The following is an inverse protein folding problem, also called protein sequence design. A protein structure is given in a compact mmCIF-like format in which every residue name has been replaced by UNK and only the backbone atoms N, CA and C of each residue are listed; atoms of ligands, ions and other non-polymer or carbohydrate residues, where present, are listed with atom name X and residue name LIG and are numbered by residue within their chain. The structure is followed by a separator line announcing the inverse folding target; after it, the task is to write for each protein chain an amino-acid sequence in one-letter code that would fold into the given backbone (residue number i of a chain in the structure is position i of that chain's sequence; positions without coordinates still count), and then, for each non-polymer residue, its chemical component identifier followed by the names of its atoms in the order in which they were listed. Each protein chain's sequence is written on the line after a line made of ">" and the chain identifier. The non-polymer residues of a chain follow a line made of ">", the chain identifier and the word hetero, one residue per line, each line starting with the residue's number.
data_IF_554446307692
#
_entry.id   IF_554446307692
#
_cell.length_a   1.000
_cell.length_b   1.000
_cell.length_c   1.000
_cell.angle_alpha   90.00
_cell.angle_beta   90.00
_cell.angle_gamma   90.00
#
_symmetry.space_group_name_H-M   'P 1'
#
loop_
_entity.id
_entity.type
_entity.pdbx_description
1 polymer ?
#
# COMPACT_ATOMS: atom_id res chain seq x y z
N UNK A 1 14.49 -6.00 -3.63
CA UNK A 1 12.84 -5.53 -4.46
C UNK A 1 13.12 -5.56 -5.65
N UNK A 2 12.25 -6.26 -6.04
CA UNK A 2 12.17 -6.05 -7.58
C UNK A 2 10.67 -5.67 -8.32
N UNK A 3 10.27 -4.31 -8.77
CA UNK A 3 8.94 -4.53 -9.25
C UNK A 3 8.45 -5.50 -10.39
N UNK A 4 7.15 -5.90 -9.65
CA UNK A 4 6.15 -7.08 -10.98
C UNK A 4 5.61 -6.66 -11.41
N UNK A 5 4.54 -5.42 -11.31
CA UNK A 5 3.91 -4.84 -12.49
C UNK A 5 3.55 -3.45 -11.65
N UNK A 6 2.13 -3.07 -12.54
CA UNK A 6 1.32 -2.20 -12.05
C UNK A 6 0.14 -2.55 -12.61
N UNK A 7 -1.14 -2.70 -11.40
CA UNK A 7 -2.04 -3.02 -11.64
C UNK A 7 -3.48 -2.37 -10.45
N UNK A 8 -4.12 -1.66 -11.52
CA UNK A 8 -5.55 -0.95 -10.70
C UNK A 8 -4.82 0.70 -10.27
N UNK A 9 -3.49 1.12 -10.57
CA UNK A 9 -3.41 2.38 -10.18
C UNK A 9 -2.32 1.68 -9.25
N UNK A 10 -2.35 0.76 -8.25
CA UNK A 10 -1.22 0.00 -7.08
C UNK A 10 0.12 -0.43 -8.24
N UNK A 11 1.20 -0.47 -7.24
CA UNK A 11 2.30 -1.03 -7.91
C UNK A 11 2.66 -1.82 -6.65
N UNK A 12 3.03 -3.26 -7.23
CA UNK A 12 2.92 -4.38 -6.75
C UNK A 12 4.73 -4.42 -6.66
N UNK A 13 5.74 -4.89 -5.58
CA UNK A 13 6.95 -5.05 -6.20
C UNK A 13 7.27 -6.87 -5.24
N UNK A 14 8.02 -7.67 -5.78
CA UNK A 14 8.54 -8.53 -5.04
C UNK A 14 10.17 -8.86 -4.45
N UNK A 15 9.75 -9.26 -3.07
CA UNK A 15 10.94 -9.28 -2.19
C UNK A 15 11.42 -8.44 -1.12
N UNK A 16 10.32 -8.17 -0.41
CA UNK A 16 10.89 -7.18 1.17
C UNK A 16 11.80 -8.44 2.18
N UNK A 17 12.47 -7.53 3.03
CA UNK A 17 13.27 -8.25 4.00
C UNK A 17 12.44 -9.45 5.20
N UNK A 18 12.97 -10.05 6.37
CA UNK A 18 12.22 -10.87 6.67
C UNK A 18 10.80 -10.63 7.83
N UNK A 19 10.49 -8.80 7.63
CA UNK A 19 10.02 -7.90 8.38
C UNK A 19 8.47 -8.42 7.57
N UNK A 20 8.81 -8.85 6.31
CA UNK A 20 7.12 -8.61 5.68
C UNK A 20 7.25 -10.03 4.57
N UNK A 21 5.98 -10.28 4.18
CA UNK A 21 5.54 -11.15 3.05
C UNK A 21 6.51 -10.61 1.91
N UNK A 22 6.58 -11.80 0.76
CA UNK A 22 6.71 -11.81 -0.60
C UNK A 22 6.41 -10.83 -1.56
N UNK A 23 5.18 -10.45 -1.36
CA UNK A 23 4.80 -9.32 -2.01
C UNK A 23 4.52 -8.25 -1.45
N UNK A 24 4.53 -7.10 -1.96
CA UNK A 24 3.46 -5.80 -1.17
C UNK A 24 3.22 -5.00 -1.96
N UNK A 25 2.25 -4.32 -1.63
CA UNK A 25 1.35 -3.48 -2.48
C UNK A 25 1.64 -1.56 -2.17
N UNK A 26 1.90 -1.03 -3.11
CA UNK A 26 1.91 0.23 -3.00
C UNK A 26 1.01 1.10 -3.65
N UNK A 27 0.51 2.04 -3.10
CA UNK A 27 0.44 3.54 -3.40
C UNK A 27 1.09 4.74 -3.63
N UNK A 28 1.78 5.08 -4.90
CA UNK A 28 3.17 5.90 -5.04
C UNK A 28 4.49 5.12 -4.22
N UNK A 29 4.30 5.33 -2.92
CA UNK A 29 5.47 5.61 -2.27
C UNK A 29 4.99 4.73 -0.57
N UNK A 30 3.76 4.82 -0.53
CA UNK A 30 3.12 4.34 1.42
C UNK A 30 2.88 2.55 0.58
N UNK A 31 3.19 1.87 1.64
CA UNK A 31 3.13 0.59 1.83
C UNK A 31 1.90 0.20 2.25
N UNK A 32 0.54 -0.52 1.32
CA UNK A 32 -1.03 -0.44 1.90
C UNK A 32 -0.97 -1.60 2.67
N UNK A 33 -0.08 -2.97 1.92
CA UNK A 33 -0.88 -4.02 2.79
C UNK A 33 0.74 -5.42 1.59
N UNK A 34 0.49 -6.16 2.73
CA UNK A 34 1.36 -7.44 2.41
C UNK A 34 1.26 -8.42 2.06
N UNK A 35 1.65 -9.72 0.99
CA UNK A 35 1.49 -11.06 0.47
C UNK A 35 2.00 -12.12 0.49
N UNK A 36 1.84 -13.68 0.63
CA UNK A 36 2.79 -14.27 0.63
C UNK A 36 3.04 -14.74 -0.89
N UNK A 37 2.13 -14.49 -1.63
CA UNK A 37 1.61 -14.65 -3.32
C UNK A 37 1.28 -13.65 -3.83
N UNK A 38 1.78 -13.97 -5.22
CA UNK A 38 1.34 -12.55 -6.19
C UNK A 38 -0.08 -12.51 -6.44
N UNK A 39 -1.03 -13.79 -6.67
CA UNK A 39 -2.29 -13.87 -6.87
C UNK A 39 -3.67 -13.16 -5.35
N UNK A 40 -2.62 -13.04 -4.22
CA UNK A 40 -3.17 -12.78 -3.07
C UNK A 40 -3.13 -10.86 -3.20
N UNK A 41 -2.27 -10.34 -3.40
CA UNK A 41 -1.94 -9.12 -4.13
C UNK A 41 -2.44 -8.42 -5.17
N UNK A 42 -2.71 -9.46 -6.50
CA UNK A 42 -3.42 -9.06 -7.30
C UNK A 42 -5.00 -8.81 -7.33
N UNK A 43 -5.54 -10.05 -6.69
CA UNK A 43 -6.56 -9.78 -6.05
C UNK A 43 -7.27 -8.50 -5.17
N UNK A 44 -6.31 -8.31 -4.26
CA UNK A 44 -6.58 -7.04 -3.72
C UNK A 44 -6.66 -5.62 -4.76
N UNK A 45 -5.75 -5.31 -5.13
CA UNK A 45 -5.62 -4.31 -6.37
C UNK A 45 -7.04 -4.33 -7.15
N UNK A 46 -7.79 -5.34 -7.70
CA UNK A 46 -8.93 -5.77 -7.91
C UNK A 46 -9.73 -5.31 -7.28
N UNK A 47 -9.70 -5.70 -6.20
CA UNK A 47 -10.95 -5.28 -4.95
C UNK A 47 -11.29 -3.86 -4.61
N UNK A 48 -9.93 -3.27 -4.37
CA UNK A 48 -9.78 -1.90 -3.66
C UNK A 48 -10.09 -0.65 -4.82
N UNK A 49 -10.05 0.30 -4.70
CA UNK A 49 -10.49 1.67 -5.48
C UNK A 49 -8.69 2.20 -4.73
N UNK A 50 -8.00 2.71 -5.67
CA UNK A 50 -6.63 3.51 -5.66
C UNK A 50 -7.20 4.84 -4.86
N UNK A 51 -8.08 5.41 -5.42
CA UNK A 51 -8.37 6.87 -5.63
C UNK A 51 -8.93 6.47 -3.82
N UNK A 52 -9.65 5.98 -3.79
CA UNK A 52 -10.18 5.77 -2.26
C UNK A 52 -8.96 5.58 -1.08
N UNK A 53 -7.77 5.21 -1.22
CA UNK A 53 -6.37 4.89 -0.81
C UNK A 53 -5.66 6.00 -0.59
N UNK A 54 -5.59 7.07 -2.02
CA UNK A 54 -5.20 8.09 -1.76
C UNK A 54 -5.74 9.17 -1.08
N UNK A 55 -7.23 9.06 -1.13
CA UNK A 55 -7.56 10.08 0.15
C UNK A 55 -7.23 9.74 1.10
N UNK A 56 -7.37 8.60 1.34
CA UNK A 56 -7.01 7.88 3.25
C UNK A 56 -5.56 8.69 3.44
N UNK A 57 -4.88 8.35 2.44
CA UNK A 57 -3.24 8.83 2.90
C UNK A 57 -3.08 10.29 3.04
N UNK A 58 -3.91 11.02 1.98
CA UNK A 58 -3.94 12.80 2.18
C UNK A 58 -4.20 13.06 2.97
N UNK A 59 -5.65 12.81 3.83
CA UNK A 59 -6.43 12.54 5.22
C UNK A 59 -5.12 12.50 5.96
N UNK A 60 -4.67 11.08 6.16
CA UNK A 60 -3.90 11.19 7.30
C UNK A 60 -2.31 12.07 7.03
N UNK A 61 -2.32 12.99 6.15
CA UNK A 61 -1.03 13.27 6.26
C UNK A 61 -1.76 14.66 6.62
N UNK A 62 -2.83 14.92 6.60
CA UNK A 62 -3.63 15.98 6.76
C UNK A 62 -3.49 16.39 8.23
N UNK A 63 -3.88 15.15 8.81
CA UNK A 63 -4.10 15.22 10.58
C UNK A 63 -2.54 14.95 11.48
N UNK A 64 -1.91 14.44 10.41
CA UNK A 64 -0.24 15.11 11.19
C UNK A 64 0.04 15.95 10.83
N UNK A 65 0.55 16.68 10.19
CA UNK A 65 0.77 18.45 9.43
C UNK A 65 0.11 19.33 10.15
N UNK A 66 -1.33 19.02 10.32
CA UNK A 66 -2.05 19.97 11.27
C UNK A 66 -1.75 19.49 13.04
N UNK A 67 -1.19 18.82 13.58
CA UNK A 67 -0.87 18.17 14.79
C UNK A 67 -1.87 17.64 15.38
N UNK A 68 -3.02 17.00 14.83
CA UNK A 68 -4.07 16.36 15.67
C UNK A 68 -4.01 14.87 16.52
N UNK A 69 -2.34 14.17 15.53
CA UNK A 69 -1.94 13.31 16.82
C UNK A 69 -2.06 13.40 18.16
N UNK A 70 -3.10 13.27 18.85
CA UNK A 70 -3.16 13.11 20.16
C UNK A 70 -2.87 11.96 19.83
N UNK A 71 -2.22 11.11 21.22
CA UNK A 71 -1.87 9.82 21.25
C UNK A 71 -3.25 9.69 21.92
N UNK A 72 -4.08 8.56 21.87
CA UNK A 72 -5.37 8.15 22.69
C UNK A 72 -5.01 6.09 22.68
#
# INVERSE_FOLDING_TARGET
>A
MKLVQKRNGFIIYQGFSNDFKSYAVFHDFYLIDDFENLADAEAFCDREDVDDWGRWIASYREGIDNGLLWIG
#
